data_IF_289318948439
#
_entry.id   IF_289318948439
#
_cell.length_a   1.000
_cell.length_b   1.000
_cell.length_c   1.000
_cell.angle_alpha   90.00
_cell.angle_beta   90.00
_cell.angle_gamma   90.00
#
_symmetry.space_group_name_H-M   'P 1'
#
loop_
_entity.id
_entity.type
_entity.pdbx_description
1 polymer ?
#
# COMPACT_ATOMS: atom_id res chain seq x y z
N UNK A 1 -24.08 45.68 5.09
CA UNK A 1 -24.65 47.15 5.96
C UNK A 1 -23.79 47.22 7.22
N UNK A 2 -23.22 47.95 7.50
CA UNK A 2 -22.72 48.57 8.73
C UNK A 2 -23.75 48.73 9.76
N UNK A 3 -23.81 48.02 11.02
CA UNK A 3 -25.05 47.94 11.44
C UNK A 3 -24.86 46.70 12.72
N UNK A 4 -25.51 46.74 13.93
CA UNK A 4 -25.55 45.74 14.71
C UNK A 4 -26.51 44.49 14.24
N UNK A 5 -26.12 43.45 14.52
CA UNK A 5 -26.64 42.20 14.14
C UNK A 5 -28.14 42.37 14.29
N UNK A 6 -28.92 42.06 13.11
CA UNK A 6 -30.39 41.80 13.42
C UNK A 6 -30.81 40.62 12.92
N UNK A 7 -31.89 39.83 13.52
CA UNK A 7 -32.58 38.62 12.89
C UNK A 7 -33.03 38.57 11.16
N UNK A 8 -33.13 39.96 10.69
CA UNK A 8 -33.77 39.77 9.61
C UNK A 8 -32.45 39.96 8.59
N UNK A 9 -31.35 40.53 8.96
CA UNK A 9 -29.84 39.99 8.16
C UNK A 9 -29.77 38.73 7.79
N UNK A 10 -30.35 37.57 8.13
CA UNK A 10 -30.50 36.21 7.76
C UNK A 10 -31.13 36.21 6.40
N UNK A 11 -32.02 37.56 6.19
CA UNK A 11 -33.41 36.58 5.45
C UNK A 11 -32.77 36.44 3.58
N UNK A 12 -32.68 35.15 3.51
CA UNK A 12 -32.35 35.03 1.80
C UNK A 12 -31.10 34.63 1.87
N UNK A 13 -30.27 34.29 2.47
CA UNK A 13 -29.17 33.79 2.99
C UNK A 13 -29.18 32.49 2.22
N UNK A 14 -27.98 32.20 1.60
CA UNK A 14 -27.41 30.89 1.62
C UNK A 14 -26.89 30.10 2.78
N UNK A 15 -25.74 31.10 3.43
CA UNK A 15 -25.03 30.32 4.25
C UNK A 15 -24.27 31.73 5.02
N UNK A 16 -24.27 31.68 6.43
CA UNK A 16 -23.79 32.62 7.46
C UNK A 16 -22.59 32.53 7.71
N UNK A 17 -21.82 33.53 7.83
CA UNK A 17 -20.39 32.88 9.01
C UNK A 17 -20.12 34.50 9.76
N UNK A 18 -20.23 34.14 10.53
CA UNK A 18 -20.04 35.12 12.15
C UNK A 18 -18.22 35.17 12.19
N UNK A 19 -18.03 36.32 11.63
CA UNK A 19 -16.75 36.76 12.10
C UNK A 19 -16.11 37.89 12.82
N UNK A 20 -16.42 37.94 13.90
CA UNK A 20 -16.74 39.07 14.60
C UNK A 20 -15.73 38.65 16.07
N UNK A 21 -14.97 39.37 16.59
CA UNK A 21 -14.55 39.88 18.03
C UNK A 21 -15.61 39.28 19.35
N UNK A 22 -16.61 39.76 18.62
CA UNK A 22 -18.12 39.42 19.91
C UNK A 22 -18.54 38.00 20.10
N UNK A 23 -18.64 37.37 21.41
CA UNK A 23 -18.67 36.33 21.36
C UNK A 23 -20.36 35.56 21.66
N UNK A 24 -21.02 37.09 22.15
CA UNK A 24 -22.23 37.26 22.00
C UNK A 24 -23.21 37.35 20.77
N UNK A 25 -22.84 37.87 20.10
CA UNK A 25 -23.06 38.66 18.65
C UNK A 25 -22.87 36.91 18.02
N UNK A 26 -21.65 36.57 17.66
CA UNK A 26 -21.64 35.29 17.28
C UNK A 26 -22.59 34.32 17.48
N UNK A 27 -22.64 34.01 18.60
CA UNK A 27 -23.35 33.14 19.52
C UNK A 27 -25.07 33.23 18.96
N UNK A 28 -25.31 34.98 18.91
CA UNK A 28 -26.82 35.49 18.63
C UNK A 28 -27.12 34.90 17.29
N UNK A 29 -26.06 35.55 16.39
CA UNK A 29 -25.73 34.67 14.51
C UNK A 29 -26.15 33.37 14.29
N UNK A 30 -25.18 32.17 15.31
CA UNK A 30 -25.45 31.17 15.34
C UNK A 30 -26.60 30.99 15.67
N UNK A 31 -27.66 30.72 16.73
CA UNK A 31 -28.91 30.89 17.01
C UNK A 31 -30.19 31.18 16.07
N UNK A 32 -29.74 32.08 15.52
CA UNK A 32 -30.78 32.49 14.18
C UNK A 32 -30.10 32.08 13.26
N UNK A 33 -29.34 31.49 12.55
CA UNK A 33 -29.01 30.79 11.68
C UNK A 33 -29.78 29.22 12.22
N UNK A 34 -29.72 29.12 12.86
CA UNK A 34 -29.79 27.57 13.54
C UNK A 34 -31.47 27.62 13.27
N UNK A 35 -32.21 27.85 13.97
CA UNK A 35 -33.60 28.20 13.76
C UNK A 35 -33.95 28.75 12.45
N UNK A 36 -33.42 28.55 11.57
CA UNK A 36 -33.70 29.09 9.89
C UNK A 36 -33.05 27.75 8.90
N UNK A 37 -32.28 26.43 9.80
CA UNK A 37 -31.64 25.72 9.22
C UNK A 37 -30.81 26.22 8.00
N UNK A 38 -29.93 27.09 8.57
CA UNK A 38 -29.02 28.21 7.59
C UNK A 38 -27.68 27.32 8.22
N UNK A 39 -26.96 26.79 6.99
CA UNK A 39 -25.67 26.41 7.21
C UNK A 39 -24.85 28.02 7.79
N UNK A 40 -24.51 27.45 9.10
CA UNK A 40 -23.65 28.83 10.17
C UNK A 40 -22.08 28.22 10.57
N UNK A 41 -21.26 29.17 9.70
CA UNK A 41 -19.89 28.58 10.09
C UNK A 41 -19.18 29.98 11.29
N UNK A 42 -18.85 29.78 12.70
CA UNK A 42 -18.50 30.82 13.78
C UNK A 42 -16.99 30.75 13.50
N UNK A 43 -15.91 31.66 13.50
CA UNK A 43 -14.84 31.84 13.43
C UNK A 43 -14.12 31.27 14.71
N UNK A 44 -13.05 30.68 14.76
CA UNK A 44 -12.60 30.15 16.32
C UNK A 44 -13.92 29.05 17.91
N UNK A 45 -15.04 29.27 16.82
CA UNK A 45 -15.99 28.37 17.70
C UNK A 45 -16.37 27.14 17.31
N UNK A 46 -15.81 25.78 17.05
CA UNK A 46 -15.72 24.96 16.43
C UNK A 46 -17.35 24.06 16.67
N UNK A 47 -17.26 24.54 18.11
CA UNK A 47 -19.12 23.85 18.64
C UNK A 47 -20.13 24.66 17.77
N UNK A 48 -19.66 25.79 17.42
CA UNK A 48 -20.88 26.97 16.79
C UNK A 48 -20.94 26.40 15.54
N UNK A 49 -20.04 25.55 14.73
CA UNK A 49 -20.19 25.12 13.18
C UNK A 49 -21.35 24.25 13.02
N UNK A 50 -21.46 24.17 12.17
CA UNK A 50 -22.61 23.43 11.56
C UNK A 50 -21.83 23.00 10.16
N UNK A 51 -20.68 23.97 9.59
CA UNK A 51 -19.91 23.62 8.70
C UNK A 51 -18.23 24.36 8.91
N UNK A 52 -17.33 23.71 7.99
CA UNK A 52 -16.08 24.44 8.51
C UNK A 52 -15.03 24.46 7.15
N UNK A 53 -15.03 26.10 6.64
CA UNK A 53 -14.16 25.75 5.68
C UNK A 53 -12.56 25.30 5.31
N UNK A 54 -12.35 24.44 4.54
CA UNK A 54 -11.58 23.78 4.30
C UNK A 54 -10.34 24.36 3.76
N UNK A 55 -9.20 23.90 4.29
CA UNK A 55 -8.03 24.75 3.46
C UNK A 55 -8.13 24.12 1.87
N UNK A 56 -7.92 24.70 0.54
CA UNK A 56 -8.44 24.85 -0.55
C UNK A 56 -6.78 24.77 -1.54
N UNK A 57 -6.92 23.91 -2.11
CA UNK A 57 -5.88 23.50 -3.36
C UNK A 57 -6.78 24.13 -4.95
N UNK A 58 -6.92 25.16 -5.19
CA UNK A 58 -7.78 25.54 -6.39
C UNK A 58 -6.50 25.27 -7.46
N UNK A 59 -7.31 24.80 -8.46
CA UNK A 59 -7.04 24.14 -9.60
C UNK A 59 -8.32 23.78 -11.00
N UNK A 60 -8.77 25.43 -11.05
CA UNK A 60 -10.28 25.47 -11.63
C UNK A 60 -10.02 25.06 -13.18
N UNK A 61 -10.67 23.47 -13.77
CA UNK A 61 -12.45 23.33 -12.70
C UNK A 61 -11.77 22.20 -11.50
N UNK A 62 -10.34 21.83 -11.48
CA UNK A 62 -9.75 20.77 -10.44
C UNK A 62 -9.93 21.52 -9.20
N UNK A 63 -10.53 20.73 -8.17
CA UNK A 63 -10.75 21.24 -7.03
C UNK A 63 -10.15 20.26 -5.42
N UNK A 64 -8.97 20.87 -5.08
CA UNK A 64 -9.00 19.52 -3.74
C UNK A 64 -9.02 20.49 -1.95
N UNK A 65 -10.12 19.85 -1.47
CA UNK A 65 -10.34 20.36 -0.11
C UNK A 65 -9.49 19.42 0.83
N UNK A 66 -8.96 20.13 2.09
CA UNK A 66 -8.46 19.02 3.17
C UNK A 66 -8.96 20.26 4.21
N UNK A 67 -9.68 19.00 5.17
CA UNK A 67 -10.19 19.67 6.58
C UNK A 67 -9.77 18.14 7.25
N UNK A 68 -9.45 19.16 8.71
CA UNK A 68 -9.11 18.43 9.74
C UNK A 68 -10.42 18.89 11.00
N UNK A 69 -11.61 19.06 10.40
CA UNK A 69 -12.68 19.14 10.98
C UNK A 69 -13.01 20.14 12.30
N UNK A 70 -11.39 21.27 12.11
CA UNK A 70 -11.50 21.88 13.03
C UNK A 70 -10.44 21.48 13.91
N UNK A 71 -9.65 20.24 14.38
CA UNK A 71 -8.82 19.82 15.07
C UNK A 71 -7.38 19.91 15.64
N UNK A 72 -6.77 20.17 14.01
CA UNK A 72 -6.10 20.84 13.83
C UNK A 72 -5.48 21.56 12.30
N UNK A 73 -6.31 23.24 12.68
CA UNK A 73 -5.77 24.16 11.02
C UNK A 73 -4.11 23.88 10.75
N UNK A 74 -3.52 23.61 11.53
CA UNK A 74 -1.76 23.38 11.40
C UNK A 74 -1.47 22.37 10.21
N UNK A 75 -1.62 21.40 11.00
CA UNK A 75 -2.08 19.62 10.06
C UNK A 75 -2.68 20.22 8.48
N UNK A 76 -4.01 20.76 8.66
CA UNK A 76 -4.76 20.82 7.76
C UNK A 76 -3.94 21.99 6.10
N UNK A 77 -3.36 22.84 6.91
CA UNK A 77 -2.16 23.83 6.19
C UNK A 77 -1.17 23.15 5.57
N UNK A 78 -0.41 22.24 6.51
CA UNK A 78 0.93 21.14 6.06
C UNK A 78 0.43 20.53 4.80
N UNK A 79 -0.56 19.92 4.53
CA UNK A 79 -1.24 18.98 3.58
C UNK A 79 -1.86 19.91 2.75
N UNK A 80 -2.38 20.81 2.78
CA UNK A 80 -2.36 21.52 1.67
C UNK A 80 -1.37 22.11 1.30
N UNK A 81 0.08 22.67 1.67
CA UNK A 81 0.96 22.99 0.88
C UNK A 81 1.58 21.84 0.40
N UNK A 82 1.36 20.34 0.75
CA UNK A 82 1.95 19.44 0.23
C UNK A 82 1.52 18.77 -1.11
N UNK A 83 0.20 19.37 -1.19
CA UNK A 83 -1.28 18.83 -2.51
C UNK A 83 -0.49 20.30 -2.99
N UNK A 84 -0.29 21.09 -2.79
CA UNK A 84 -0.13 22.56 -3.93
C UNK A 84 1.64 22.12 -4.71
N UNK A 85 2.44 20.99 -4.24
CA UNK A 85 3.34 20.80 -4.94
C UNK A 85 3.21 19.76 -5.63
N UNK A 86 2.49 18.64 -5.86
CA UNK A 86 1.97 17.75 -6.56
C UNK A 86 0.94 17.89 -7.40
N UNK A 87 0.31 19.01 -7.13
CA UNK A 87 -0.61 19.47 -8.61
C UNK A 87 -0.18 20.55 -8.54
N UNK A 88 0.71 20.57 -9.67
CA UNK A 88 0.64 21.99 -10.58
C UNK A 88 -0.59 23.00 -11.04
N UNK A 89 -0.65 24.05 -11.59
CA UNK A 89 -1.14 24.65 -12.56
C UNK A 89 -1.78 24.45 -13.41
N UNK A 90 -1.36 23.50 -14.51
CA UNK A 90 -1.35 22.87 -15.21
C UNK A 90 -2.94 21.57 -15.09
N UNK A 91 -2.82 21.13 -14.02
CA UNK A 91 -3.76 20.36 -13.94
C UNK A 91 -5.40 21.00 -14.46
N UNK A 92 -5.29 22.26 -14.03
CA UNK A 92 -6.56 23.01 -14.49
C UNK A 92 -6.88 22.88 -16.41
N UNK A 93 -5.67 23.59 -17.25
CA UNK A 93 -6.16 23.22 -18.33
C UNK A 93 -6.24 21.70 -18.81
N UNK A 94 -5.40 21.08 -18.04
CA UNK A 94 -5.77 19.60 -18.49
C UNK A 94 -6.51 19.11 -18.60
N UNK A 95 -7.74 19.60 -16.94
CA UNK A 95 -8.76 18.64 -16.99
C UNK A 95 -9.81 20.11 -18.04
N UNK A 96 -9.39 20.68 -18.38
CA UNK A 96 -10.07 21.91 -19.41
C UNK A 96 -10.31 21.06 -20.63
N UNK A 97 -8.88 20.86 -21.09
CA UNK A 97 -8.68 19.88 -22.36
C UNK A 97 -9.75 18.90 -22.68
N UNK A 98 -9.34 17.68 -21.29
CA UNK A 98 -9.95 16.40 -21.52
C UNK A 98 -11.86 16.51 -21.60
N UNK A 99 -12.27 17.85 -20.73
CA UNK A 99 -13.35 18.07 -20.85
C UNK A 99 -14.14 18.52 -22.24
N UNK A 100 -13.25 19.15 -22.95
CA UNK A 100 -14.10 19.17 -24.92
C UNK A 100 -14.12 17.74 -24.95
N UNK A 101 -12.90 16.92 -24.95
CA UNK A 101 -12.34 15.42 -25.73
C UNK A 101 -14.43 14.14 -24.70
N UNK A 102 -14.81 15.07 -23.87
CA UNK A 102 -15.77 13.99 -23.39
C UNK A 102 -16.79 13.20 -24.06
N UNK A 103 -17.59 14.28 -24.91
CA UNK A 103 -18.41 13.65 -25.43
C UNK A 103 -18.35 12.35 -26.54
N UNK A 104 -16.94 13.37 -27.62
CA UNK A 104 -16.49 12.06 -28.87
C UNK A 104 -15.74 11.40 -27.72
N UNK A 105 -15.10 11.19 -27.06
CA UNK A 105 -14.81 10.07 -26.45
C UNK A 105 -15.82 8.90 -25.74
N UNK A 106 -17.09 9.56 -25.65
CA UNK A 106 -18.17 8.87 -25.31
C UNK A 106 -18.99 8.06 -26.53
N UNK A 107 -18.92 9.11 -27.87
CA UNK A 107 -19.67 8.10 -29.14
C UNK A 107 -18.97 7.60 -29.46
N UNK A 108 -17.32 7.46 -29.08
CA UNK A 108 -16.20 5.98 -29.94
C UNK A 108 -16.03 4.98 -28.85
N UNK A 109 -16.44 5.62 -27.71
CA UNK A 109 -16.39 4.14 -26.73
C UNK A 109 -17.57 3.98 -25.69
N UNK A 110 -18.54 3.42 -26.49
CA UNK A 110 -19.90 3.09 -25.38
C UNK A 110 -19.46 3.00 -24.24
N UNK A 111 -19.03 1.77 -24.20
CA UNK A 111 -18.68 1.26 -22.95
C UNK A 111 -17.74 2.03 -21.81
N UNK A 112 -18.70 2.12 -20.26
CA UNK A 112 -17.60 2.59 -19.49
C UNK A 112 -16.66 2.18 -19.62
N UNK A 113 -16.20 0.82 -19.50
CA UNK A 113 -14.57 0.43 -19.18
C UNK A 113 -13.40 0.94 -20.08
N UNK A 114 -13.95 0.94 -21.57
CA UNK A 114 -13.46 1.42 -22.81
C UNK A 114 -12.45 2.36 -22.56
N UNK A 115 -13.94 3.53 -21.77
CA UNK A 115 -13.45 5.16 -22.23
C UNK A 115 -12.81 4.98 -20.64
N UNK A 116 -12.58 4.79 -19.80
CA UNK A 116 -11.68 4.68 -18.58
C UNK A 116 -10.31 4.50 -18.73
N UNK A 117 -10.38 3.39 -19.71
CA UNK A 117 -8.93 2.85 -20.54
C UNK A 117 -8.41 3.78 -21.12
N UNK A 118 -9.12 4.61 -21.72
CA UNK A 118 -8.83 5.37 -22.85
C UNK A 118 -8.34 6.71 -21.98
N UNK A 119 -8.82 7.22 -20.85
CA UNK A 119 -8.10 8.30 -20.40
C UNK A 119 -7.08 8.28 -19.33
N UNK A 120 -6.78 6.68 -18.21
CA UNK A 120 -5.81 6.90 -17.74
C UNK A 120 -4.74 6.60 -18.42
N UNK A 121 -4.76 6.08 -19.95
CA UNK A 121 -3.97 6.05 -21.09
C UNK A 121 -3.37 7.25 -21.64
N UNK A 122 -4.17 8.55 -21.87
CA UNK A 122 -4.00 9.83 -21.97
C UNK A 122 -3.11 10.24 -21.23
N UNK A 123 -4.02 10.19 -19.29
CA UNK A 123 -2.98 10.95 -18.41
C UNK A 123 -1.93 9.98 -18.19
N UNK A 124 -1.61 9.14 -18.06
CA UNK A 124 -0.46 8.52 -18.20
C UNK A 124 0.69 8.40 -19.32
N UNK A 125 0.35 8.79 -20.47
CA UNK A 125 0.72 9.27 -21.51
C UNK A 125 1.83 10.73 -21.84
N UNK A 126 2.36 11.10 -23.16
CA UNK A 126 2.69 11.97 -23.12
C UNK A 126 2.07 13.19 -23.84
N UNK A 127 1.04 13.18 -23.69
CA UNK A 127 -0.01 14.31 -23.38
C UNK A 127 -0.33 15.38 -22.57
N UNK A 128 -0.11 14.69 -20.94
CA UNK A 128 0.11 15.55 -19.46
C UNK A 128 0.94 16.34 -19.64
N UNK A 129 2.47 16.01 -20.08
CA UNK A 129 3.50 16.65 -19.88
C UNK A 129 3.51 17.31 -21.04
N UNK A 130 2.69 17.19 -22.47
CA UNK A 130 2.65 18.78 -23.67
C UNK A 130 1.69 19.67 -22.88
N UNK A 131 0.52 19.23 -22.04
CA UNK A 131 -0.13 20.42 -21.92
C UNK A 131 0.27 20.88 -20.25
N UNK A 132 1.32 20.31 -19.37
CA UNK A 132 2.02 21.35 -18.33
C UNK A 132 3.62 21.95 -18.98
N UNK A 133 3.62 21.63 -20.26
CA UNK A 133 4.72 22.59 -21.10
C UNK A 133 4.31 23.35 -22.16
N UNK A 134 3.00 23.80 -21.66
CA UNK A 134 2.24 24.70 -22.60
C UNK A 134 1.94 24.08 -24.02
N UNK A 135 2.12 23.23 -24.27
CA UNK A 135 2.05 22.73 -26.00
C UNK A 135 0.56 21.68 -25.95
N UNK A 136 -0.46 22.84 -25.44
CA UNK A 136 -1.62 22.38 -25.76
C UNK A 136 -2.35 22.05 -26.89
N UNK A 137 -1.81 22.70 -27.89
CA UNK A 137 -2.27 22.24 -29.38
C UNK A 137 -1.88 20.58 -29.58
N UNK A 138 -0.19 20.54 -29.42
CA UNK A 138 -0.40 19.31 -29.83
C UNK A 138 -0.77 17.94 -29.02
N UNK A 139 -1.46 18.47 -27.40
CA UNK A 139 -1.54 17.61 -27.09
C UNK A 139 -3.20 16.63 -27.18
N UNK A 140 -4.02 18.21 -28.10
CA UNK A 140 -5.17 18.59 -28.58
C UNK A 140 -4.89 17.24 -29.73
N UNK A 141 -4.10 17.64 -30.54
CA UNK A 141 -3.57 16.38 -31.93
C UNK A 141 -3.91 15.17 -31.40
N UNK A 142 -2.59 15.21 -30.33
CA UNK A 142 -2.43 13.79 -30.22
C UNK A 142 -4.01 13.07 -29.56
N UNK A 143 -4.44 13.51 -28.57
CA UNK A 143 -5.63 13.09 -28.06
C UNK A 143 -6.99 12.59 -28.87
N UNK A 144 -6.80 13.43 -30.52
CA UNK A 144 -7.93 13.29 -30.92
C UNK A 144 -7.44 12.71 -32.49
N UNK A 145 -6.10 12.26 -32.17
CA UNK A 145 -5.42 11.05 -33.61
C UNK A 145 -5.98 9.57 -32.55
N UNK A 146 -5.59 9.75 -31.23
CA UNK A 146 -5.62 8.41 -30.40
C UNK A 146 -7.50 8.23 -30.06
N UNK A 147 -8.24 9.01 -30.52
CA UNK A 147 -9.57 8.93 -30.49
C UNK A 147 -9.84 8.24 -32.22
N UNK A 148 -9.54 8.81 -33.46
CA UNK A 148 -9.43 8.74 -34.53
C UNK A 148 -9.25 7.20 -34.86
N UNK A 149 -8.07 6.69 -34.84
CA UNK A 149 -7.29 5.65 -34.44
C UNK A 149 -7.91 4.57 -33.84
N UNK A 150 -9.15 4.44 -33.22
CA UNK A 150 -10.01 4.11 -32.57
C UNK A 150 -9.30 2.91 -31.51
N UNK A 151 -8.15 3.00 -31.18
CA UNK A 151 -7.54 1.74 -30.20
C UNK A 151 -7.97 2.55 -28.91
N UNK A 152 -8.75 2.47 -28.27
CA UNK A 152 -9.21 1.46 -27.11
C UNK A 152 -8.48 0.52 -26.86
N UNK A 153 -7.49 1.16 -25.46
CA UNK A 153 -6.67 -0.39 -25.37
C UNK A 153 -7.68 -1.44 -24.83
N UNK A 154 -9.21 -1.86 -25.69
CA UNK A 154 -9.56 -3.16 -26.34
C UNK A 154 -9.17 -3.86 -27.22
N UNK A 155 -7.93 -3.88 -27.82
CA UNK A 155 -7.23 -4.45 -28.51
C UNK A 155 -5.92 -4.76 -27.82
N UNK A 156 -5.39 -3.89 -26.47
CA UNK A 156 -4.45 -4.72 -25.43
C UNK A 156 -4.93 -5.64 -24.80
N UNK A 157 -4.64 -7.60 -25.30
CA UNK A 157 -4.88 -8.18 -24.60
C UNK A 157 -4.15 -8.16 -22.64
N UNK A 158 -5.59 -8.14 -22.52
CA UNK A 158 -5.13 -8.47 -20.84
C UNK A 158 -4.11 -8.67 -19.79
N UNK A 159 -3.52 -7.93 -18.61
CA UNK A 159 -2.21 -8.48 -18.36
C UNK A 159 -2.09 -8.45 -16.94
N UNK A 160 -1.31 -9.17 -16.71
CA UNK A 160 -1.03 -9.88 -15.35
C UNK A 160 0.26 -9.38 -14.70
N UNK A 161 -0.09 -8.51 -13.74
CA UNK A 161 1.05 -7.92 -13.21
C UNK A 161 1.33 -8.66 -11.66
N UNK A 162 2.39 -9.60 -11.87
CA UNK A 162 3.12 -10.03 -10.24
C UNK A 162 3.29 -8.71 -9.15
N UNK A 163 3.02 -8.42 -8.04
CA UNK A 163 3.08 -7.47 -7.19
C UNK A 163 3.28 -8.05 -5.54
N UNK A 164 5.01 -7.50 -5.53
CA UNK A 164 5.47 -7.72 -4.05
C UNK A 164 4.88 -6.60 -3.05
N UNK A 165 3.56 -7.08 -2.19
CA UNK A 165 2.98 -6.38 -0.85
C UNK A 165 4.03 -6.09 -0.06
N UNK A 166 5.31 -6.24 -0.15
CA UNK A 166 6.25 -5.65 1.20
C UNK A 166 5.57 -6.84 2.33
N UNK A 167 6.32 -7.00 3.96
CA UNK A 167 6.33 -7.76 4.71
C UNK A 167 5.08 -6.98 5.70
N UNK A 168 3.80 -5.87 5.70
CA UNK A 168 3.00 -5.35 6.05
C UNK A 168 2.50 -4.15 6.41
N UNK A 169 3.78 -3.65 6.11
CA UNK A 169 3.25 -1.67 6.51
C UNK A 169 2.92 -1.65 4.98
N UNK A 170 2.25 -0.83 4.53
CA UNK A 170 1.81 -0.24 3.69
C UNK A 170 2.82 0.99 3.29
N UNK A 171 3.74 1.65 4.20
CA UNK A 171 4.57 2.66 3.77
C UNK A 171 5.60 2.07 2.69
N UNK A 172 5.99 0.65 3.23
CA UNK A 172 6.79 -0.48 2.69
C UNK A 172 6.48 -1.01 1.05
N UNK A 173 5.08 -0.62 0.13
CA UNK A 173 4.91 -0.41 -1.23
C UNK A 173 5.74 0.36 -2.28
N UNK A 174 6.03 -0.39 -2.92
CA UNK A 174 6.69 0.97 -3.53
C UNK A 174 5.67 1.87 -4.51
N UNK A 175 6.40 2.74 -4.99
CA UNK A 175 5.32 3.40 -5.97
C UNK A 175 5.08 2.86 -7.15
N UNK A 176 5.40 1.40 -8.19
CA UNK A 176 5.59 0.93 -8.85
C UNK A 176 3.98 -0.52 -8.50
N UNK A 177 4.16 -0.49 -7.29
CA UNK A 177 3.12 -1.51 -6.49
C UNK A 177 2.03 -0.80 -6.18
N UNK A 178 1.51 0.41 -5.62
CA UNK A 178 0.89 1.41 -5.58
C UNK A 178 0.14 1.57 -6.62
N UNK A 179 0.82 2.51 -8.00
CA UNK A 179 0.16 2.62 -9.16
C UNK A 179 -0.43 1.20 -10.05
N UNK A 180 -0.36 0.44 -9.91
CA UNK A 180 -0.43 -1.22 -10.42
C UNK A 180 -1.96 -1.51 -9.85
N UNK A 181 -1.78 -1.68 -8.26
CA UNK A 181 -2.89 -1.86 -7.66
C UNK A 181 -3.97 -0.84 -7.61
N UNK A 182 -3.81 0.40 -7.58
CA UNK A 182 -4.68 1.29 -8.25
C UNK A 182 -5.23 1.65 -9.60
N UNK A 183 -4.89 0.93 -10.65
CA UNK A 183 -5.03 0.43 -12.35
C UNK A 183 -5.87 -0.76 -12.26
N UNK A 184 -5.74 -1.46 -11.00
CA UNK A 184 -5.99 -3.08 -11.30
C UNK A 184 -7.98 -3.31 -11.79
N UNK A 185 -8.38 -4.08 -12.50
CA UNK A 185 -9.45 -4.50 -12.95
C UNK A 185 -9.89 -5.46 -11.61
N UNK A 186 -8.67 -6.70 -11.66
CA UNK A 186 -9.06 -7.49 -10.52
C UNK A 186 -8.02 -7.71 -9.69
N UNK A 187 -8.11 -7.98 -8.27
CA UNK A 187 -7.01 -8.16 -7.31
C UNK A 187 -7.04 -9.62 -7.01
N UNK A 188 -5.90 -10.73 -6.95
CA UNK A 188 -5.51 -12.07 -6.50
C UNK A 188 -4.26 -11.61 -5.50
N UNK A 189 -5.21 -12.16 -4.12
CA UNK A 189 -3.99 -11.94 -3.20
C UNK A 189 -4.00 -13.25 -2.04
N UNK A 190 -3.27 -13.77 -0.84
CA UNK A 190 -3.02 -13.94 -0.13
C UNK A 190 -3.56 -13.92 1.43
N UNK A 191 -2.85 -14.20 2.40
CA UNK A 191 -3.34 -14.09 3.46
C UNK A 191 -2.22 -13.45 3.81
N UNK A 192 -0.92 -13.09 3.02
CA UNK A 192 0.17 -12.40 3.72
C UNK A 192 0.19 -11.11 3.33
N UNK A 193 -0.60 -10.74 2.48
CA UNK A 193 -0.84 -9.23 2.51
C UNK A 193 -1.90 -8.45 3.48
N UNK A 194 -1.17 -7.62 3.70
CA UNK A 194 -2.08 -7.07 5.19
C UNK A 194 -3.06 -5.90 4.58
N UNK A 195 -4.38 -6.27 5.31
CA UNK A 195 -5.10 -4.97 5.23
C UNK A 195 -5.28 -3.90 4.83
N UNK A 196 -4.69 -3.35 5.18
CA UNK A 196 -3.68 -1.58 5.13
C UNK A 196 -3.58 -1.47 3.84
N UNK A 197 -2.36 -2.76 2.92
CA UNK A 197 -2.56 -2.80 2.17
C UNK A 197 -3.52 -2.67 0.72
N UNK A 198 -4.27 -4.00 1.20
CA UNK A 198 -5.29 -4.12 0.72
C UNK A 198 -6.52 -2.82 0.51
N UNK A 199 -6.46 -1.82 1.75
CA UNK A 199 -7.33 -0.85 1.41
C UNK A 199 -6.82 -0.10 0.42
N UNK A 200 -5.49 0.18 0.09
CA UNK A 200 -4.82 1.07 -1.08
C UNK A 200 -5.09 0.42 -2.23
N UNK A 201 -5.98 -0.87 -2.40
CA UNK A 201 -6.70 -1.45 -4.10
C UNK A 201 -7.70 -0.41 -4.44
N UNK A 202 -7.52 -0.27 -5.62
CA UNK A 202 -8.62 0.12 -6.27
C UNK A 202 -9.88 -0.01 -5.89
N UNK A 203 -10.86 0.90 -5.42
CA UNK A 203 -12.05 0.81 -4.69
C UNK A 203 -12.73 -0.41 -5.61
N UNK A 204 -13.52 0.18 -6.92
CA UNK A 204 -13.89 -1.06 -7.76
C UNK A 204 -13.49 -1.87 -8.24
N UNK A 205 -12.00 -2.48 -7.64
CA UNK A 205 -11.45 -3.54 -8.27
C UNK A 205 -11.86 -4.81 -7.82
N UNK A 206 -12.14 -5.83 -8.40
CA UNK A 206 -12.40 -7.40 -7.98
C UNK A 206 -11.28 -8.07 -7.12
N UNK A 207 -11.70 -7.70 -5.80
CA UNK A 207 -10.50 -8.32 -4.93
C UNK A 207 -11.12 -10.20 -4.74
N UNK A 208 -10.22 -11.40 -5.12
CA UNK A 208 -10.43 -12.48 -4.88
C UNK A 208 -9.54 -13.10 -4.55
N UNK A 209 -9.58 -13.66 -3.04
CA UNK A 209 -8.85 -14.38 -1.92
C UNK A 209 -8.60 -15.62 -2.50
N UNK A 210 -7.07 -15.98 -2.33
CA UNK A 210 -6.47 -16.89 -3.13
C UNK A 210 -6.03 -17.72 -1.78
N UNK A 211 -5.85 -17.66 -0.51
CA UNK A 211 -5.11 -18.10 0.23
C UNK A 211 -5.67 -19.66 1.06
N UNK A 212 -4.97 -20.50 1.04
CA UNK A 212 -5.03 -21.36 2.38
C UNK A 212 -6.17 -21.13 3.69
N UNK A 213 -7.50 -20.88 3.50
CA UNK A 213 -8.14 -21.25 5.02
C UNK A 213 -7.76 -22.67 5.37
N UNK A 214 -7.97 -22.86 6.52
CA UNK A 214 -7.72 -24.36 7.29
C UNK A 214 -8.50 -25.28 7.00
N UNK A 215 -9.88 -24.92 6.87
CA UNK A 215 -10.79 -25.41 6.58
C UNK A 215 -11.66 -25.50 5.13
N UNK A 216 -10.77 -24.94 4.65
CA UNK A 216 -11.79 -24.96 2.91
C UNK A 216 -10.85 -25.62 2.15
N UNK A 217 -11.27 -26.08 1.16
CA UNK A 217 -11.28 -27.32 0.15
C UNK A 217 -9.36 -25.88 -0.52
N UNK A 218 -8.49 -26.11 -0.31
CA UNK A 218 -7.21 -25.21 -0.69
C UNK A 218 -7.13 -25.31 -2.34
N UNK A 219 -7.67 -23.63 -2.65
CA UNK A 219 -7.32 -23.31 -3.94
C UNK A 219 -5.77 -24.27 -4.30
N UNK A 220 -5.80 -24.99 -5.52
CA UNK A 220 -4.55 -25.83 -5.77
C UNK A 220 -3.78 -24.50 -6.76
N UNK A 221 -2.06 -24.85 -6.26
CA UNK A 221 -1.64 -23.53 -7.57
C UNK A 221 -1.89 -23.50 -9.01
N UNK A 222 -1.99 -24.94 -9.43
CA UNK A 222 -2.77 -24.47 -10.69
C UNK A 222 -3.96 -24.00 -11.21
N UNK A 223 -4.56 -23.99 -10.18
CA UNK A 223 -6.20 -23.12 -10.65
C UNK A 223 -6.07 -21.55 -10.39
N UNK A 224 -5.11 -21.47 -9.52
CA UNK A 224 -4.51 -20.14 -9.31
C UNK A 224 -3.64 -19.15 -10.84
N UNK A 225 -2.80 -20.23 -10.65
CA UNK A 225 -2.08 -19.90 -11.93
C UNK A 225 -2.85 -19.41 -13.29
N UNK A 226 -4.40 -20.67 -13.14
CA UNK A 226 -5.27 -20.67 -14.64
C UNK A 226 -6.20 -19.27 -14.25
N UNK A 227 -6.70 -19.28 -13.05
CA UNK A 227 -7.31 -18.05 -12.84
C UNK A 227 -6.73 -16.69 -13.35
N UNK A 228 -5.25 -16.52 -13.11
CA UNK A 228 -4.71 -15.33 -13.64
C UNK A 228 -4.81 -15.85 -15.35
N UNK A 229 -4.72 -16.50 -16.08
CA UNK A 229 -4.50 -16.56 -17.16
C UNK A 229 -5.61 -16.23 -18.00
N UNK A 230 -6.90 -17.02 -17.18
CA UNK A 230 -8.26 -16.62 -17.71
C UNK A 230 -8.65 -15.43 -17.56
N UNK A 231 -9.10 -14.65 -16.57
CA UNK A 231 -9.22 -13.38 -16.45
C UNK A 231 -8.28 -12.62 -17.36
N UNK A 232 -6.83 -12.17 -17.72
CA UNK A 232 -5.89 -11.80 -18.97
C UNK A 232 -6.53 -12.04 -20.28
N UNK A 233 -6.68 -12.93 -20.17
CA UNK A 233 -7.20 -13.58 -21.94
C UNK A 233 -8.81 -13.08 -21.74
N UNK A 234 -9.80 -12.55 -20.07
CA UNK A 234 -11.07 -12.10 -20.33
C UNK A 234 -10.64 -10.35 -20.88
N UNK A 235 -9.20 -9.71 -21.49
CA UNK A 235 -9.21 -8.45 -21.14
C UNK A 235 -9.12 -8.02 -19.61
N UNK A 236 -8.89 -8.31 -18.59
CA UNK A 236 -8.93 -7.91 -17.17
C UNK A 236 -7.38 -7.54 -17.03
N UNK A 237 -7.21 -6.23 -16.37
CA UNK A 237 -5.85 -6.17 -15.90
C UNK A 237 -5.93 -7.13 -14.97
N UNK A 238 -5.05 -7.42 -14.60
CA UNK A 238 -5.13 -8.59 -12.97
C UNK A 238 -3.32 -8.28 -12.19
N UNK A 239 -3.86 -8.11 -10.86
CA UNK A 239 -2.45 -7.78 -10.51
C UNK A 239 -2.87 -9.28 -9.19
N UNK A 240 -1.80 -9.77 -9.53
CA UNK A 240 -1.45 -10.83 -8.13
C UNK A 240 -0.66 -10.33 -7.02
N UNK A 241 -1.52 -9.56 -5.70
CA UNK A 241 -0.65 -9.26 -4.78
C UNK A 241 -0.17 -10.39 -3.95
N UNK A 242 1.35 -10.59 -3.30
CA UNK A 242 2.24 -11.47 -3.28
C UNK A 242 2.78 -10.94 -1.72
N UNK A 243 2.98 -11.28 -0.37
CA UNK A 243 3.13 -10.93 0.39
C UNK A 243 4.72 -10.98 0.31
N UNK A 244 5.51 -9.67 0.69
CA UNK A 244 7.31 -10.00 0.28
C UNK A 244 7.66 -9.65 -0.78
N UNK A 245 8.31 -10.38 -1.16
CA UNK A 245 8.91 -9.81 -2.67
C UNK A 245 8.43 -11.62 -3.91
N UNK A 246 8.06 -10.82 -4.91
CA UNK A 246 7.27 -12.25 -5.37
C UNK A 246 8.09 -13.56 -5.58
N UNK A 247 9.18 -13.67 -6.08
CA UNK A 247 10.64 -14.30 -6.27
C UNK A 247 11.28 -14.75 -5.29
N UNK A 248 10.95 -14.04 -3.90
CA UNK A 248 11.46 -14.91 -2.59
C UNK A 248 11.08 -15.70 -1.93
N UNK A 249 10.68 -17.09 -2.01
CA UNK A 249 9.96 -18.06 -1.55
C UNK A 249 8.57 -17.71 -1.79
N UNK A 250 8.01 -16.72 -2.77
CA UNK A 250 6.36 -16.40 -3.00
C UNK A 250 5.97 -17.61 -3.80
N UNK A 251 6.86 -18.44 -4.71
CA UNK A 251 6.34 -19.25 -5.68
C UNK A 251 5.86 -18.17 -7.04
N UNK A 252 6.24 -16.96 -6.90
CA UNK A 252 6.22 -16.06 -8.33
C UNK A 252 6.55 -16.69 -9.78
N UNK A 253 7.49 -17.39 -9.50
CA UNK A 253 8.35 -18.25 -10.86
C UNK A 253 7.60 -19.01 -11.38
N UNK A 254 6.55 -20.03 -10.65
CA UNK A 254 5.50 -21.18 -11.11
C UNK A 254 4.17 -20.22 -11.73
N UNK A 255 4.00 -18.94 -10.89
CA UNK A 255 2.61 -18.37 -11.23
C UNK A 255 3.13 -17.69 -13.09
N UNK A 256 4.81 -17.43 -13.17
CA UNK A 256 4.74 -16.72 -14.40
C UNK A 256 4.57 -17.36 -15.43
N UNK A 257 5.61 -18.72 -15.05
CA UNK A 257 5.63 -19.65 -16.62
C UNK A 257 4.00 -20.18 -17.28
N UNK A 258 3.38 -20.24 -16.39
CA UNK A 258 2.30 -20.57 -16.50
C UNK A 258 1.69 -19.91 -17.30
N UNK A 259 1.87 -18.37 -17.08
CA UNK A 259 1.61 -16.80 -18.03
C UNK A 259 2.25 -16.83 -19.51
N UNK A 260 3.62 -17.50 -18.75
CA UNK A 260 4.63 -16.88 -20.40
C UNK A 260 3.98 -18.58 -21.58
N UNK A 261 3.85 -19.91 -20.96
CA UNK A 261 3.06 -20.89 -22.05
C UNK A 261 2.38 -20.43 -22.33
N UNK A 262 1.02 -19.53 -21.60
CA UNK A 262 -0.12 -19.40 -22.27
C UNK A 262 0.07 -17.99 -23.28
N UNK A 263 0.95 -17.25 -23.22
CA UNK A 263 1.11 -16.33 -24.14
C UNK A 263 0.80 -14.64 -23.79
N UNK A 264 0.51 -14.78 -22.52
CA UNK A 264 -0.22 -14.05 -21.41
C UNK A 264 0.95 -12.67 -21.32
N UNK A 265 0.46 -11.50 -21.48
CA UNK A 265 2.12 -10.64 -21.11
C UNK A 265 2.09 -10.19 -19.68
N UNK A 266 2.58 -10.67 -18.84
CA UNK A 266 3.04 -10.19 -17.41
C UNK A 266 4.34 -8.95 -17.17
N UNK A 267 4.18 -8.60 -16.21
CA UNK A 267 5.35 -7.60 -15.35
C UNK A 267 5.26 -8.10 -13.92
N UNK A 268 6.73 -8.19 -13.33
CA UNK A 268 6.78 -8.20 -11.92
C UNK A 268 7.46 -7.00 -11.55
N UNK A 269 7.21 -6.77 -10.18
CA UNK A 269 6.86 -5.54 -9.33
C UNK A 269 7.77 -5.71 -8.21
N UNK A 270 8.74 -5.77 -7.62
CA UNK A 270 9.49 -6.79 -6.84
C UNK A 270 9.03 -5.84 -5.63
N UNK A 271 8.68 -6.34 -4.89
CA UNK A 271 8.87 -5.58 -3.25
C UNK A 271 9.86 -5.50 -1.82
N UNK A 272 9.59 -4.85 -1.06
CA UNK A 272 10.52 -5.55 0.44
C UNK A 272 9.94 -6.97 0.97
N UNK A 273 11.47 -7.85 0.68
CA UNK A 273 11.19 -8.57 1.62
C UNK A 273 10.88 -9.08 3.02
N UNK A 274 10.31 -9.76 3.85
CA UNK A 274 10.40 -10.35 4.88
C UNK A 274 11.57 -9.93 5.80
N UNK A 275 12.83 -10.18 5.01
CA UNK A 275 14.45 -10.53 5.65
C UNK A 275 14.76 -8.84 5.85
N UNK A 276 14.96 -8.43 4.55
CA UNK A 276 15.14 -6.85 4.82
C UNK A 276 13.84 -6.26 5.60
N UNK A 277 12.47 -6.13 5.71
CA UNK A 277 11.58 -5.58 6.43
C UNK A 277 12.24 -5.89 8.38
N UNK A 278 11.73 -7.21 8.53
CA UNK A 278 12.42 -7.35 9.72
C UNK A 278 12.82 -6.82 10.21
N UNK A 279 14.53 -7.03 9.38
CA UNK A 279 15.46 -6.36 9.51
C UNK A 279 15.51 -5.43 10.59
N UNK A 280 15.24 -4.44 9.71
CA UNK A 280 15.43 -3.30 10.04
C UNK A 280 14.68 -2.69 10.89
N UNK A 281 13.23 -2.85 10.91
CA UNK A 281 12.39 -2.51 12.01
C UNK A 281 12.50 -3.45 13.51
N UNK A 282 13.69 -4.51 13.14
CA UNK A 282 13.92 -4.87 14.74
C UNK A 282 15.25 -4.54 15.04
N UNK A 283 15.74 -3.66 14.12
CA UNK A 283 17.01 -3.18 14.51
C UNK A 283 18.31 -3.89 14.72
N UNK A 284 18.31 -4.94 13.62
CA UNK A 284 19.03 -6.53 13.39
C UNK A 284 19.40 -6.59 11.94
N UNK A 285 20.53 -5.52 11.76
CA UNK A 285 21.14 -5.37 10.68
C UNK A 285 21.53 -6.84 9.99
N UNK A 286 21.41 -7.07 8.84
CA UNK A 286 21.18 -8.66 8.28
C UNK A 286 23.26 -8.93 7.96
N UNK A 287 23.42 -7.67 7.93
CA UNK A 287 24.90 -7.70 8.00
C UNK A 287 25.89 -6.57 8.77
N UNK A 288 27.04 -6.49 9.37
CA UNK A 288 27.72 -5.77 9.85
C UNK A 288 29.23 -6.38 9.56
N UNK A 289 29.85 -5.57 9.41
CA UNK A 289 31.56 -5.50 9.26
C UNK A 289 32.32 -7.27 10.18
N UNK A 290 32.10 -6.56 11.54
CA UNK A 290 32.49 -7.66 12.64
C UNK A 290 31.63 -8.42 12.47
N UNK A 291 30.39 -8.94 12.31
CA UNK A 291 29.85 -10.29 12.85
C UNK A 291 29.26 -11.00 11.48
N UNK A 292 29.38 -10.30 10.51
CA UNK A 292 28.51 -11.31 9.31
C UNK A 292 28.83 -10.89 7.53
N UNK A 293 29.77 -11.41 6.70
CA UNK A 293 29.98 -10.78 5.34
C UNK A 293 29.24 -11.63 4.80
N UNK A 294 28.18 -12.50 5.19
CA UNK A 294 27.02 -13.22 4.27
C UNK A 294 26.24 -13.36 4.65
N UNK A 295 25.11 -13.33 4.02
CA UNK A 295 23.47 -13.76 4.32
C UNK A 295 23.09 -14.76 3.85
N UNK A 296 21.95 -15.43 3.88
CA UNK A 296 21.33 -16.25 3.80
C UNK A 296 20.02 -16.77 4.04
N UNK A 297 18.99 -17.08 2.87
CA UNK A 297 17.99 -17.00 3.15
C UNK A 297 17.31 -18.55 2.39
N UNK A 298 17.02 -19.45 3.48
CA UNK A 298 16.43 -20.73 3.42
C UNK A 298 15.22 -20.50 4.13
N UNK A 299 14.12 -21.56 3.19
CA UNK A 299 13.06 -21.93 4.02
C UNK A 299 13.08 -23.01 5.03
N UNK A 300 12.63 -23.43 6.35
CA UNK A 300 12.51 -23.80 7.03
C UNK A 300 11.04 -25.01 6.70
N UNK A 301 10.74 -25.17 6.14
CA UNK A 301 9.35 -26.13 5.44
C UNK A 301 9.47 -26.64 3.92
N UNK A 302 10.18 -28.18 3.49
CA UNK A 302 10.32 -28.20 2.20
C UNK A 302 8.96 -29.12 1.76
N UNK A 303 8.86 -29.04 0.57
CA UNK A 303 7.48 -29.71 -0.37
C UNK A 303 6.89 -30.98 0.56
N UNK A 304 8.01 -31.56 1.36
CA UNK A 304 7.48 -33.10 1.51
C UNK A 304 7.37 -32.89 3.25
N UNK A 305 7.36 -31.61 3.61
CA UNK A 305 7.29 -31.37 5.25
C UNK A 305 8.32 -31.90 5.88
N UNK A 306 9.60 -32.48 5.56
CA UNK A 306 10.74 -32.26 6.30
C UNK A 306 11.72 -31.32 5.92
N UNK A 307 12.41 -31.50 7.17
CA UNK A 307 13.44 -29.78 7.05
C UNK A 307 14.68 -30.55 6.92
N UNK A 308 14.95 -31.00 5.59
CA UNK A 308 16.30 -31.27 5.02
C UNK A 308 17.05 -30.15 4.35
N UNK A 309 17.91 -29.34 5.42
CA UNK A 309 18.76 -28.12 5.38
C UNK A 309 20.18 -28.64 5.32
N UNK A 310 21.03 -27.75 4.59
CA UNK A 310 22.39 -27.97 4.21
C UNK A 310 22.98 -27.60 5.72
N UNK A 311 22.54 -28.42 6.83
CA UNK A 311 23.52 -28.10 7.84
C UNK A 311 24.62 -27.44 8.53
N UNK A 312 25.46 -28.25 7.41
CA UNK A 312 27.08 -27.61 8.01
C UNK A 312 27.72 -26.62 7.01
N UNK A 313 26.87 -25.77 6.12
CA UNK A 313 27.01 -24.93 5.66
C UNK A 313 26.04 -23.77 6.08
N UNK A 314 25.21 -23.90 6.75
CA UNK A 314 24.16 -23.22 7.96
C UNK A 314 24.61 -22.90 9.42
N UNK A 315 25.65 -23.97 9.47
CA UNK A 315 26.54 -23.56 11.26
C UNK A 315 27.87 -23.06 10.96
N UNK A 316 27.81 -22.46 10.04
CA UNK A 316 29.64 -21.99 9.73
C UNK A 316 29.76 -20.58 10.01
N UNK A 317 30.12 -20.16 11.16
CA UNK A 317 30.62 -18.92 11.83
C UNK A 317 31.00 -17.51 10.39
N UNK A 318 30.42 -16.13 11.56
CA UNK A 318 30.47 -15.31 10.46
C UNK A 318 29.65 -14.99 9.06
N UNK A 319 28.15 -15.66 9.14
CA UNK A 319 27.23 -15.16 8.23
C UNK A 319 25.65 -14.75 9.03
N UNK A 320 25.15 -14.43 8.51
CA UNK A 320 22.99 -14.26 9.09
C UNK A 320 22.34 -15.28 8.48
N UNK A 321 22.03 -15.82 8.67
CA UNK A 321 21.08 -17.31 7.90
C UNK A 321 19.93 -16.57 8.79
N UNK A 322 18.68 -16.45 7.65
CA UNK A 322 17.17 -15.72 7.72
C UNK A 322 16.40 -17.13 7.42
N UNK A 323 15.85 -17.69 7.99
CA UNK A 323 14.87 -18.61 7.90
C UNK A 323 13.11 -18.33 7.60
N UNK A 324 12.72 -18.62 6.82
CA UNK A 324 11.13 -17.96 6.16
C UNK A 324 10.80 -19.77 6.64
N UNK A 325 9.49 -19.21 7.51
CA UNK A 325 8.64 -20.45 7.76
C UNK A 325 9.34 -21.71 8.51
N UNK A 326 9.94 -21.19 9.75
CA UNK A 326 10.66 -22.08 10.27
C UNK A 326 10.49 -22.16 11.43
N UNK A 327 8.91 -21.45 12.07
CA UNK A 327 8.23 -22.03 13.74
C UNK A 327 7.96 -22.74 14.32
N UNK A 328 7.51 -23.51 13.17
CA UNK A 328 7.32 -25.04 13.86
C UNK A 328 8.22 -25.94 13.38
N UNK A 329 9.29 -25.83 12.98
CA UNK A 329 10.42 -26.35 12.88
C UNK A 329 11.74 -25.62 13.91
N UNK A 330 11.25 -24.59 14.63
CA UNK A 330 12.43 -24.20 15.42
C UNK A 330 12.95 -25.34 16.24
N UNK A 331 12.59 -25.92 17.02
CA UNK A 331 13.03 -26.96 17.87
C UNK A 331 14.13 -27.83 17.24
N UNK A 332 13.71 -28.35 15.64
CA UNK A 332 14.63 -29.14 14.78
C UNK A 332 15.76 -28.44 14.50
N UNK A 333 15.53 -26.97 13.86
CA UNK A 333 16.61 -25.98 12.96
C UNK A 333 17.50 -26.05 14.12
N UNK A 334 17.22 -25.42 16.05
CA UNK A 334 18.25 -25.08 16.79
C UNK A 334 19.09 -26.27 16.85
N UNK A 335 18.44 -27.44 16.96
CA UNK A 335 19.12 -28.51 17.81
C UNK A 335 20.24 -29.11 16.34
N UNK A 336 20.06 -29.43 14.99
CA UNK A 336 20.74 -29.00 14.00
C UNK A 336 21.61 -28.41 13.83
N UNK A 337 21.71 -27.61 13.65
CA UNK A 337 22.49 -26.33 13.98
C UNK A 337 23.90 -26.45 14.95
N UNK A 338 23.84 -26.69 16.18
CA UNK A 338 24.69 -27.05 17.71
C UNK A 338 24.93 -28.64 17.23
N UNK A 339 24.34 -29.15 16.33
CA UNK A 339 24.71 -31.07 16.09
C UNK A 339 26.20 -30.57 15.52
N UNK A 340 25.86 -29.77 14.57
CA UNK A 340 27.29 -29.75 13.23
C UNK A 340 27.74 -28.54 13.65
N UNK A 341 27.79 -28.27 14.69
CA UNK A 341 29.23 -27.51 15.44
C UNK A 341 28.87 -25.26 15.30
N UNK A 342 27.36 -25.44 15.66
CA UNK A 342 27.25 -23.63 15.65
C UNK A 342 27.29 -23.94 17.52
N UNK A 343 27.40 -22.52 17.75
CA UNK A 343 27.90 -22.67 19.44
C UNK A 343 26.49 -22.42 20.19
N UNK A 344 25.98 -23.03 21.00
CA UNK A 344 24.44 -23.04 21.58
C UNK A 344 24.11 -21.61 22.04
N UNK A 345 25.32 -20.83 22.18
CA UNK A 345 24.96 -19.57 22.86
C UNK A 345 25.08 -18.79 21.49
N UNK A 346 25.25 -19.19 20.46
CA UNK A 346 24.93 -18.39 19.40
C UNK A 346 23.31 -17.25 19.33
N UNK A 347 24.01 -16.15 18.89
CA UNK A 347 22.23 -14.93 18.87
C UNK A 347 20.94 -15.62 17.95
N UNK A 348 20.04 -15.58 18.31
CA UNK A 348 19.14 -15.68 17.23
C UNK A 348 17.64 -14.82 17.94
N UNK A 349 16.66 -14.24 17.10
CA UNK A 349 15.49 -13.44 16.85
C UNK A 349 15.23 -14.21 16.39
N UNK A 350 13.01 -14.51 17.10
CA UNK A 350 12.28 -14.64 16.22
C UNK A 350 11.53 -13.11 15.85
N UNK A 351 11.42 -12.47 15.18
CA UNK A 351 9.64 -11.64 14.52
C UNK A 351 8.98 -11.97 13.76
N UNK A 352 7.89 -11.39 14.62
CA UNK A 352 6.54 -11.56 14.39
C UNK A 352 6.02 -10.51 13.44
N UNK A 353 5.26 -10.77 12.65
CA UNK A 353 4.67 -9.23 12.12
C UNK A 353 5.20 -8.71 11.88
N UNK A 354 6.51 -8.60 11.33
CA UNK A 354 7.58 -7.66 11.10
C UNK A 354 6.73 -6.33 10.02
N UNK A 355 7.37 -5.03 10.86
CA UNK A 355 7.14 -4.01 10.26
C UNK A 355 5.74 -3.76 10.11
N UNK A 356 4.91 -4.67 11.46
CA UNK A 356 3.50 -3.83 11.48
C UNK A 356 3.54 -3.52 12.56
N UNK A 357 1.97 -2.71 13.38
CA UNK A 357 1.66 -2.15 14.63
C UNK A 357 1.88 -3.46 15.30
N UNK A 358 1.87 -4.58 15.33
CA UNK A 358 1.64 -5.67 15.85
C UNK A 358 3.04 -6.67 15.72
N UNK A 359 4.02 -5.68 15.11
CA UNK A 359 5.44 -6.55 15.49
C UNK A 359 5.72 -7.04 16.83
N UNK A 360 6.46 -8.57 17.21
CA UNK A 360 6.90 -8.73 18.02
C UNK A 360 8.24 -8.81 18.24
N UNK A 361 9.06 -9.05 18.88
CA UNK A 361 10.69 -9.82 18.76
C UNK A 361 10.92 -10.43 19.77
N UNK A 362 10.99 -11.82 19.62
CA UNK A 362 11.70 -12.35 20.71
C UNK A 362 13.13 -12.85 20.24
N UNK A 363 14.19 -12.36 21.72
CA UNK A 363 15.94 -12.48 21.31
C UNK A 363 16.00 -14.02 21.96
N UNK A 364 16.70 -14.40 21.74
CA UNK A 364 17.50 -15.28 22.99
C UNK A 364 19.31 -16.51 22.33
N UNK A 365 19.30 -17.29 22.50
CA UNK A 365 20.27 -18.10 21.91
C UNK A 365 19.54 -19.27 21.39
N UNK A 366 20.67 -20.17 20.27
CA UNK A 366 19.68 -21.52 19.81
C UNK A 366 19.51 -22.30 20.90
N UNK A 367 20.55 -22.04 22.15
CA UNK A 367 19.98 -23.52 23.20
C UNK A 367 18.63 -22.73 24.07
N UNK A 368 18.15 -21.46 24.00
CA UNK A 368 17.19 -20.95 25.13
C UNK A 368 16.06 -20.48 24.19
N UNK A 369 16.27 -20.16 22.84
CA UNK A 369 14.65 -19.81 22.17
C UNK A 369 14.23 -20.88 22.05
N UNK A 370 13.96 -22.06 21.78
CA UNK A 370 13.15 -23.06 21.88
C UNK A 370 12.00 -22.95 23.24
N UNK A 371 12.54 -22.64 24.58
CA UNK A 371 11.38 -23.02 25.57
C UNK A 371 11.49 -21.65 25.45
N UNK A 372 12.03 -20.70 25.33
CA UNK A 372 11.10 -19.14 25.39
C UNK A 372 10.26 -18.91 24.93
N UNK A 373 10.21 -19.30 23.71
CA UNK A 373 9.04 -19.67 22.23
C UNK A 373 7.69 -20.51 23.11
N UNK A 374 8.11 -21.27 24.06
CA UNK A 374 6.99 -22.76 23.94
C UNK A 374 5.96 -21.96 25.27
N UNK A 375 6.17 -21.16 25.97
CA UNK A 375 5.34 -20.51 27.24
C UNK A 375 4.41 -19.04 26.17
N UNK A 376 4.82 -19.21 24.82
CA UNK A 376 4.35 -17.91 24.74
C UNK A 376 3.23 -18.87 23.36
N UNK A 377 2.15 -17.55 22.71
CA UNK A 377 1.50 -18.07 21.88
C UNK A 377 2.00 -16.75 20.24
N UNK A 378 2.66 -17.57 19.92
CA UNK A 378 3.24 -16.99 18.72
C UNK A 378 2.69 -17.85 17.14
N UNK A 379 2.07 -16.45 16.42
CA UNK A 379 1.32 -16.52 15.62
C UNK A 379 1.78 -16.00 14.04
N UNK A 380 1.92 -17.31 13.05
CA UNK A 380 2.56 -16.64 11.63
C UNK A 380 1.38 -15.73 10.77
N UNK A 381 2.34 -14.59 10.65
CA UNK A 381 3.80 -15.00 9.58
C UNK A 381 5.31 -14.27 10.74
N UNK A 382 5.88 -15.26 10.86
CA UNK A 382 7.25 -14.84 11.52
C UNK A 382 8.69 -15.10 11.09
N UNK A 383 9.82 -14.68 11.52
CA UNK A 383 10.70 -14.89 10.52
C UNK A 383 12.07 -15.17 12.02
N UNK A 384 13.20 -16.26 11.38
CA UNK A 384 13.74 -16.04 12.48
C UNK A 384 15.07 -15.26 11.35
N UNK A 385 15.89 -14.99 12.41
CA UNK A 385 17.14 -14.52 12.18
C UNK A 385 17.97 -15.11 12.81
N UNK A 386 19.30 -16.03 12.88
CA UNK A 386 20.58 -16.09 13.66
C UNK A 386 22.03 -15.79 12.63
N UNK A 387 22.53 -15.18 14.24
CA UNK A 387 23.85 -14.93 13.65
C UNK A 387 24.19 -13.72 14.43
N UNK A 388 25.26 -13.30 14.68
CA UNK A 388 25.64 -12.26 16.26
C UNK A 388 25.61 -10.92 16.03
N UNK A 389 24.73 -10.86 14.73
CA UNK A 389 24.09 -9.56 14.66
C UNK A 389 22.70 -9.26 15.67
N UNK A 390 22.33 -10.53 16.02
CA UNK A 390 21.01 -10.17 16.57
C UNK A 390 21.33 -9.66 17.95
N UNK A 391 22.58 -9.41 18.55
CA UNK A 391 23.06 -8.89 20.00
C UNK A 391 23.01 -7.52 19.85
N UNK A 392 23.03 -6.90 18.63
CA UNK A 392 22.74 -5.30 18.41
C UNK A 392 20.88 -4.92 18.33
N UNK A 393 20.40 -5.88 18.48
CA UNK A 393 19.51 -5.47 18.80
C UNK A 393 18.64 -4.67 20.00
N UNK A 394 19.43 -4.69 20.80
CA UNK A 394 19.40 -4.37 22.10
C UNK A 394 19.92 -2.66 22.25
N UNK A 395 20.74 -2.13 20.94
CA UNK A 395 21.15 -0.75 20.71
C UNK A 395 20.76 -0.15 19.57
N UNK A 396 20.12 -1.25 18.94
CA UNK A 396 19.57 -0.84 17.05
C UNK A 396 17.98 -0.59 17.41
N UNK A 397 17.62 -1.31 18.25
CA UNK A 397 16.04 -1.04 18.14
C UNK A 397 15.75 0.17 18.36
N UNK A 398 15.01 0.70 16.88
CA UNK A 398 14.12 2.31 16.70
C UNK A 398 12.59 2.35 16.85
N UNK A 399 12.42 1.01 16.35
CA UNK A 399 10.82 0.85 16.08
C UNK A 399 9.71 0.35 17.67
N UNK A 400 9.28 0.68 18.02
CA UNK A 400 7.94 0.50 19.20
C UNK A 400 6.48 0.14 18.44
N UNK A 401 6.48 -0.94 18.01
CA UNK A 401 4.92 -1.00 18.08
C UNK A 401 3.77 -1.14 19.42
N UNK A 402 2.56 -0.40 18.79
CA UNK A 402 1.53 -0.12 19.80
C UNK A 402 1.50 -1.52 20.83
N UNK A 403 2.15 -0.59 22.22
CA UNK A 403 1.57 -2.18 23.36
C UNK A 403 -0.27 -1.54 22.89
N UNK A 404 -0.99 -2.66 23.16
CA UNK A 404 -2.05 -3.04 23.83
C UNK A 404 -1.92 -2.65 25.27
N UNK A 405 -1.85 -2.39 25.74
CA UNK A 405 -2.07 -1.87 27.48
C UNK A 405 -4.23 -2.45 27.57
#
# INVERSE_FOLDING_TARGET
RAGEFCDDDLNGCALVVAATDDAGINRAVYDAAEKRNLPVNVVDCPELCRFIFPSIVDRTPVTVAVSTSGTSPVLARMLRAHLETIIPAGYGRLASLLASFRDSARARFPAMKNRRHFWERILQGPATEMVFSGREKDATRLIQDALDSGESAAEKSGEVALVGAGPGDPDLLTFRALRLMQQADVVLYDRLVSRAVLDLVRREAEQIYVGKKRDYHAVRQDEINQTLADLAKAGKRVVRLKGGDPFIFGRGGEEIATLAEQGVPFQVVPGITAASGCASYAGIPLTHRDYAQSVRFVTGQLKDGSIDLDWDSLAQPQQTVVIYMGLQGLPVICRQLIAHGAAGSLSVALVQQGTTVHQQVITGTLATLPALIAEKEIHAPTLLIIGEVVSLHKQLAWFQPLRND
#
